data_IF_528919286740
#
_entry.id   IF_528919286740
#
_cell.length_a   1.000
_cell.length_b   1.000
_cell.length_c   1.000
_cell.angle_alpha   90.00
_cell.angle_beta   90.00
_cell.angle_gamma   90.00
#
_symmetry.space_group_name_H-M   'P 1'
#
loop_
_entity.id
_entity.type
_entity.pdbx_description
1 polymer ?
#
# COMPACT_ATOMS: atom_id res chain seq x y z
N UNK A 1 -3.19 -30.24 24.11
CA UNK A 1 -4.02 -29.29 24.66
C UNK A 1 -3.26 -28.12 24.22
N UNK A 2 -3.72 -27.36 23.77
CA UNK A 2 -3.07 -25.68 23.23
C UNK A 2 -3.55 -24.86 24.65
N UNK A 3 -1.99 -24.74 24.99
CA UNK A 3 -2.10 -23.38 25.61
C UNK A 3 -2.60 -22.12 25.04
N UNK A 4 -4.12 -21.40 25.66
CA UNK A 4 -4.56 -20.55 24.91
C UNK A 4 -4.27 -19.45 25.40
N UNK A 5 -2.94 -18.46 25.11
CA UNK A 5 -2.43 -17.61 25.51
C UNK A 5 -3.36 -16.63 25.88
N UNK A 6 -3.69 -16.10 27.13
CA UNK A 6 -4.83 -14.96 27.40
C UNK A 6 -3.63 -13.98 26.97
N UNK A 7 -3.71 -13.52 25.86
CA UNK A 7 -3.39 -11.60 24.74
C UNK A 7 -3.84 -10.24 25.92
N UNK A 8 -4.53 -10.73 26.62
CA UNK A 8 -5.12 -9.57 27.70
C UNK A 8 -3.86 -9.19 28.85
N UNK A 9 -3.15 -9.95 29.54
CA UNK A 9 -2.33 -10.01 30.27
C UNK A 9 -0.94 -9.19 29.65
N UNK A 10 -0.26 -9.46 28.42
CA UNK A 10 0.77 -9.27 27.53
C UNK A 10 0.87 -7.40 27.79
N UNK A 11 1.94 -7.17 28.09
CA UNK A 11 2.35 -5.46 27.54
C UNK A 11 2.83 -5.37 25.88
N UNK A 12 2.26 -4.13 25.59
CA UNK A 12 2.28 -3.97 23.80
C UNK A 12 3.59 -4.79 23.54
N UNK A 13 4.87 -4.45 24.28
CA UNK A 13 6.46 -5.37 23.52
C UNK A 13 6.37 -6.72 24.08
N UNK A 14 5.44 -7.34 24.68
CA UNK A 14 5.08 -8.58 24.75
C UNK A 14 4.17 -8.92 23.89
N UNK A 15 3.25 -8.62 23.24
CA UNK A 15 2.46 -8.63 21.80
C UNK A 15 3.04 -8.36 20.99
N UNK A 16 4.14 -7.23 20.66
CA UNK A 16 4.80 -6.84 19.71
C UNK A 16 5.99 -8.31 19.36
N UNK A 17 6.78 -9.02 20.43
CA UNK A 17 7.28 -9.91 20.41
C UNK A 17 7.12 -11.30 19.78
N UNK A 18 5.83 -11.67 20.92
CA UNK A 18 5.21 -12.38 20.11
C UNK A 18 4.79 -12.89 18.65
N UNK A 19 4.49 -11.69 18.37
CA UNK A 19 4.16 -11.57 17.20
C UNK A 19 5.13 -11.62 15.52
N UNK A 20 5.84 -11.68 16.22
CA UNK A 20 7.54 -11.39 15.54
C UNK A 20 8.04 -13.11 15.26
N UNK A 21 8.40 -13.44 17.02
CA UNK A 21 8.07 -15.12 16.88
C UNK A 21 7.17 -15.76 15.98
N UNK A 22 5.64 -15.46 15.98
CA UNK A 22 5.23 -16.31 15.16
C UNK A 22 5.14 -16.26 13.86
N UNK A 23 5.00 -14.99 12.93
CA UNK A 23 5.70 -14.59 11.97
C UNK A 23 6.88 -15.17 11.32
N UNK A 24 8.07 -15.22 12.25
CA UNK A 24 9.21 -16.46 11.95
C UNK A 24 8.86 -17.75 12.18
N UNK A 25 8.28 -17.86 13.00
CA UNK A 25 8.00 -19.71 12.51
C UNK A 25 7.05 -19.84 11.83
N UNK A 26 6.00 -19.14 11.14
CA UNK A 26 5.19 -19.25 9.85
C UNK A 26 6.11 -18.89 8.91
N UNK A 27 7.38 -18.65 8.86
CA UNK A 27 7.75 -18.42 7.32
C UNK A 27 7.31 -17.02 7.54
N UNK A 28 7.05 -15.85 7.23
CA UNK A 28 6.51 -14.90 7.30
C UNK A 28 7.34 -13.71 7.41
N UNK A 29 7.91 -13.16 6.24
CA UNK A 29 9.02 -11.88 6.20
C UNK A 29 8.48 -11.11 7.60
N UNK A 30 9.74 -10.77 7.82
CA UNK A 30 9.74 -9.61 8.99
C UNK A 30 9.14 -8.16 8.93
N UNK A 31 9.54 -8.25 7.14
CA UNK A 31 9.31 -6.79 6.77
C UNK A 31 8.81 -7.31 5.80
N UNK A 32 7.20 -5.80 5.32
CA UNK A 32 6.26 -5.97 4.13
C UNK A 32 7.38 -6.11 3.23
N UNK A 33 7.37 -7.33 2.30
CA UNK A 33 8.00 -7.01 0.59
C UNK A 33 7.47 -5.77 -0.14
N UNK A 34 8.66 -4.85 0.06
CA UNK A 34 8.61 -3.51 -0.29
C UNK A 34 9.09 -3.59 -2.11
N UNK A 35 8.69 -2.99 -2.52
CA UNK A 35 9.18 -2.28 -3.90
C UNK A 35 9.48 -0.67 -3.80
N UNK A 36 10.40 -1.00 -4.45
CA UNK A 36 11.14 0.23 -4.61
C UNK A 36 10.80 -0.04 -6.66
N UNK A 37 10.29 1.61 -7.14
CA UNK A 37 10.07 2.33 -8.39
C UNK A 37 9.90 3.62 -8.19
N UNK A 38 10.72 3.56 -9.48
CA UNK A 38 10.81 5.12 -9.62
C UNK A 38 9.94 5.45 -11.23
N UNK A 39 8.63 6.49 -10.45
CA UNK A 39 7.66 6.97 -12.12
C UNK A 39 7.70 8.57 -12.09
N UNK A 40 7.59 9.00 -13.14
CA UNK A 40 8.13 10.32 -13.53
C UNK A 40 9.25 10.85 -12.15
N UNK A 41 10.61 10.41 -12.19
CA UNK A 41 11.55 11.00 -11.02
C UNK A 41 10.95 10.63 -9.50
N UNK A 42 10.01 10.03 -9.67
CA UNK A 42 9.31 9.93 -7.80
C UNK A 42 10.04 8.55 -7.74
N UNK A 43 10.93 8.79 -6.64
CA UNK A 43 10.75 7.43 -5.55
C UNK A 43 9.74 6.66 -5.50
N UNK A 44 9.41 5.75 -5.33
CA UNK A 44 8.15 5.35 -3.89
C UNK A 44 8.47 3.91 -3.95
N UNK A 45 8.04 3.84 -2.49
CA UNK A 45 8.09 2.57 -1.77
C UNK A 45 6.62 1.64 -1.75
N UNK A 46 6.78 0.72 -2.63
CA UNK A 46 5.04 0.07 -2.82
C UNK A 46 5.14 -1.30 -1.75
N UNK A 47 3.92 -1.03 -0.81
CA UNK A 47 3.86 -2.52 0.11
C UNK A 47 3.07 -3.57 -0.79
N UNK A 48 3.66 -4.29 -1.22
CA UNK A 48 3.39 -5.69 -2.19
C UNK A 48 2.07 -6.25 -1.30
N UNK A 49 1.65 -6.29 -0.01
CA UNK A 49 1.14 -6.47 0.44
C UNK A 49 -0.30 -6.05 0.27
N UNK A 50 -0.44 -4.86 0.34
CA UNK A 50 -1.45 -3.95 -0.31
C UNK A 50 -1.93 -4.18 -1.69
N UNK A 51 -0.78 -4.61 -2.72
CA UNK A 51 -0.97 -5.30 -3.50
C UNK A 51 -2.41 -6.39 -4.04
N UNK A 52 -1.36 -6.96 -2.54
CA UNK A 52 -2.35 -8.57 -3.05
C UNK A 52 -3.79 -8.44 -1.76
N UNK A 53 -4.01 -7.74 -1.62
CA UNK A 53 -5.11 -6.99 -0.52
C UNK A 53 -6.39 -7.75 -0.61
N UNK A 54 -7.60 -8.01 -0.29
CA UNK A 54 -8.86 -8.06 -1.29
C UNK A 54 -9.61 -6.72 -1.07
N UNK A 55 -8.73 -5.88 -0.76
CA UNK A 55 -9.18 -4.06 -0.92
C UNK A 55 -8.64 -3.55 -2.02
N UNK A 56 -7.16 -4.05 -2.45
CA UNK A 56 -7.24 -3.71 -3.81
C UNK A 56 -8.17 -4.51 -4.97
N UNK A 57 -8.05 -5.62 -4.90
CA UNK A 57 -8.95 -6.45 -5.58
C UNK A 57 -10.57 -5.39 -5.31
N UNK A 58 -11.37 -5.32 -4.18
CA UNK A 58 -12.84 -4.45 -4.41
C UNK A 58 -12.43 -3.47 -4.83
N UNK A 59 -11.34 -2.83 -4.52
CA UNK A 59 -11.70 -1.36 -5.13
C UNK A 59 -11.61 -1.16 -6.87
N UNK A 60 -10.49 -2.49 -7.24
CA UNK A 60 -10.14 -2.33 -8.76
C UNK A 60 -11.80 -2.59 -9.31
N UNK A 61 -12.63 -3.88 -8.89
CA UNK A 61 -13.87 -4.05 -9.59
C UNK A 61 -14.84 -2.92 -9.57
N UNK A 62 -14.39 -1.89 -8.41
CA UNK A 62 -15.61 -0.84 -8.54
C UNK A 62 -15.04 -0.09 -9.65
N UNK A 63 -14.23 0.15 -9.53
CA UNK A 63 -13.47 0.71 -11.04
C UNK A 63 -14.17 0.62 -12.54
N UNK A 64 -13.80 -0.99 -12.42
CA UNK A 64 -14.17 -1.49 -13.34
C UNK A 64 -15.43 -1.48 -13.85
N UNK A 65 -16.77 -1.35 -12.61
CA UNK A 65 -17.71 -0.87 -13.08
C UNK A 65 -18.37 0.76 -12.88
N UNK A 66 -17.55 1.42 -13.26
CA UNK A 66 -17.64 2.87 -13.51
C UNK A 66 -17.50 3.89 -12.83
N UNK A 67 -16.97 3.14 -10.82
CA UNK A 67 -17.32 4.29 -9.79
C UNK A 67 -15.38 4.93 -9.86
N UNK A 68 -16.01 5.97 -10.61
CA UNK A 68 -14.55 6.62 -10.84
C UNK A 68 -13.68 7.16 -9.26
N UNK A 69 -14.42 7.34 -8.41
CA UNK A 69 -14.24 7.75 -6.75
C UNK A 69 -13.22 6.31 -6.34
N UNK A 70 -13.54 5.05 -6.46
CA UNK A 70 -12.70 4.02 -6.11
C UNK A 70 -11.73 4.00 -6.97
N UNK A 71 -11.58 4.76 -7.92
CA UNK A 71 -9.43 4.99 -8.40
C UNK A 71 -9.17 5.45 -7.55
N UNK A 72 -9.63 6.77 -7.38
CA UNK A 72 -8.95 7.65 -6.10
C UNK A 72 -8.55 6.68 -4.83
N UNK A 73 -9.35 6.12 -3.99
CA UNK A 73 -9.45 5.31 -2.84
C UNK A 73 -8.32 4.30 -2.94
N UNK A 74 -8.56 3.83 -4.29
CA UNK A 74 -7.38 3.00 -4.73
C UNK A 74 -5.74 3.53 -4.55
N UNK A 75 -5.83 4.45 -5.05
CA UNK A 75 -4.40 5.35 -5.41
C UNK A 75 -4.16 5.73 -3.59
N UNK A 76 -4.62 6.47 -3.06
CA UNK A 76 -4.49 6.78 -1.43
C UNK A 76 -4.12 5.14 -0.49
N UNK A 77 -4.90 4.37 -1.36
CA UNK A 77 -4.52 2.79 -0.22
C UNK A 77 -2.92 2.30 -1.03
N UNK A 78 -2.72 2.46 -2.06
CA UNK A 78 -1.56 1.93 -2.57
C UNK A 78 -0.36 2.96 -2.04
N UNK A 79 -0.52 4.05 -2.45
CA UNK A 79 0.25 4.82 -1.67
C UNK A 79 0.86 5.60 -0.86
N UNK A 80 -0.89 5.79 0.32
CA UNK A 80 -0.92 5.70 1.90
C UNK A 80 0.04 6.82 2.40
N UNK A 81 0.70 6.57 2.98
CA UNK A 81 1.75 7.77 3.43
C UNK A 81 2.59 8.83 2.95
N UNK A 82 2.81 7.90 1.13
CA UNK A 82 3.62 8.83 0.45
C UNK A 82 2.47 9.53 -0.29
N UNK A 83 1.27 9.59 -0.46
CA UNK A 83 0.45 10.45 -1.33
C UNK A 83 0.80 11.65 -1.15
N UNK A 84 0.76 12.59 0.13
CA UNK A 84 0.81 13.75 0.12
C UNK A 84 2.36 14.14 -0.45
N UNK A 85 3.20 13.67 -0.79
CA UNK A 85 4.85 13.60 -1.00
C UNK A 85 4.09 13.81 -3.01
N UNK A 86 3.73 12.89 -3.22
CA UNK A 86 3.54 12.49 -4.56
C UNK A 86 2.30 13.59 -4.95
N UNK A 87 1.47 14.20 -3.83
CA UNK A 87 0.58 15.23 -4.66
C UNK A 87 1.47 16.49 -4.73
N UNK A 88 2.17 16.93 -3.90
CA UNK A 88 3.23 18.37 -3.67
C UNK A 88 3.83 18.06 -4.83
N UNK A 89 4.98 16.78 -5.02
CA UNK A 89 5.86 17.02 -6.11
C UNK A 89 5.04 16.72 -7.40
N UNK A 90 3.88 16.33 -8.04
CA UNK A 90 2.73 16.25 -9.25
C UNK A 90 2.17 17.80 -9.34
N UNK A 91 2.24 18.49 -8.21
CA UNK A 91 1.55 20.00 -8.31
C UNK A 91 2.27 21.02 -8.85
N UNK A 92 1.79 21.94 -9.85
CA UNK A 92 2.86 22.91 -10.27
C UNK A 92 2.81 24.58 -9.16
N UNK A 93 3.50 25.36 -9.68
CA UNK A 93 4.13 26.34 -8.85
C UNK A 93 3.45 26.93 -7.58
N UNK A 94 1.53 26.79 -8.36
CA UNK A 94 0.70 27.28 -7.28
C UNK A 94 0.00 26.28 -6.73
N UNK A 95 0.47 24.94 -6.52
CA UNK A 95 0.18 24.13 -5.73
C UNK A 95 -1.14 23.35 -6.30
N UNK A 96 -1.40 23.39 -7.76
CA UNK A 96 -2.59 23.14 -8.28
C UNK A 96 -2.03 21.38 -9.11
N UNK A 97 -2.46 20.04 -8.54
CA UNK A 97 -2.38 19.16 -9.46
C UNK A 97 -3.66 19.14 -9.87
N UNK A 98 -3.02 18.66 -11.35
CA UNK A 98 -3.87 18.75 -12.28
C UNK A 98 -4.23 17.02 -12.60
N UNK A 99 -6.04 16.88 -12.46
CA UNK A 99 -6.52 15.07 -12.31
C UNK A 99 -6.14 14.37 -13.58
N UNK A 100 -5.62 14.62 -14.77
CA UNK A 100 -5.03 13.89 -15.72
C UNK A 100 -3.50 13.31 -15.44
N UNK A 101 -2.63 14.20 -14.78
CA UNK A 101 -1.46 14.08 -14.33
C UNK A 101 -1.38 13.12 -13.40
N UNK A 102 -2.38 13.10 -12.52
CA UNK A 102 -2.51 12.28 -11.13
C UNK A 102 -2.41 11.08 -11.84
N UNK A 103 -3.79 10.94 -12.51
CA UNK A 103 -4.59 9.66 -12.92
C UNK A 103 -3.10 8.72 -14.31
N UNK A 104 -3.02 9.78 -14.61
CA UNK A 104 -1.57 9.28 -15.68
C UNK A 104 -0.30 8.70 -14.67
N UNK A 105 0.07 9.87 -13.62
CA UNK A 105 0.90 8.13 -13.15
C UNK A 105 0.59 7.39 -12.02
N UNK A 106 -0.62 7.72 -11.64
CA UNK A 106 -0.92 6.54 -10.52
C UNK A 106 -1.18 5.03 -11.69
N UNK A 107 -1.67 5.41 -12.91
CA UNK A 107 -1.86 4.22 -14.05
C UNK A 107 0.05 3.04 -14.19
N UNK A 108 1.15 4.44 -14.48
CA UNK A 108 2.29 3.85 -14.48
C UNK A 108 2.88 3.10 -12.89
N UNK A 109 2.00 3.93 -11.60
CA UNK A 109 2.97 3.34 -10.78
C UNK A 109 2.31 1.62 -10.58
N UNK A 110 0.91 1.56 -10.78
CA UNK A 110 0.08 0.18 -11.54
C UNK A 110 0.91 -0.56 -12.53
N UNK A 111 1.43 -0.14 -13.52
CA UNK A 111 2.33 -0.45 -14.37
C UNK A 111 3.12 -1.33 -13.64
N UNK A 112 4.16 -0.22 -13.38
CA UNK A 112 5.49 -1.15 -12.39
C UNK A 112 5.66 -1.77 -11.12
N UNK A 113 4.51 -1.50 -10.81
CA UNK A 113 4.14 -2.28 -9.30
C UNK A 113 3.74 -3.82 -10.05
N UNK A 114 3.14 -3.84 -11.24
CA UNK A 114 2.23 -5.07 -11.85
C UNK A 114 2.95 -6.28 -12.83
N UNK A 115 3.57 -5.20 -13.92
CA UNK A 115 4.80 -6.30 -14.48
C UNK A 115 5.75 -6.73 -14.46
N UNK A 116 6.05 -7.20 -12.71
CA UNK A 116 6.92 -8.11 -12.54
C UNK A 116 5.77 -9.36 -12.03
N UNK A 117 4.70 -10.08 -12.19
CA UNK A 117 4.20 -11.11 -11.97
C UNK A 117 4.53 -12.43 -12.79
#
# INVERSE_FOLDING_TARGET
MADIIDISELSDEQVAEMRRQLAEKEGRPAHPPVRHVEVDGIELDVDMRRMRDYRTLALIAKVERGDEFAAVELFQWILGGDLDRVVEELSDEDGFCDAEAFARFSARVLEEVGAKN
#
